data_IF_849578740289
#
_entry.id   IF_849578740289
#
_cell.length_a   1.000
_cell.length_b   1.000
_cell.length_c   1.000
_cell.angle_alpha   90.00
_cell.angle_beta   90.00
_cell.angle_gamma   90.00
#
_symmetry.space_group_name_H-M   'P 1'
#
loop_
_entity.id
_entity.type
_entity.pdbx_description
1 polymer ?
#
# COMPACT_ATOMS: atom_id res chain seq x y z
N UNK A 1 8.26 -4.02 28.99
CA UNK A 1 8.25 -2.98 27.60
C UNK A 1 7.64 -4.03 26.56
N UNK A 2 6.82 -3.08 25.86
CA UNK A 2 6.01 -3.94 24.79
C UNK A 2 6.54 -3.49 23.47
N UNK A 3 6.81 -4.39 22.84
CA UNK A 3 7.47 -4.63 21.55
C UNK A 3 6.82 -3.49 20.40
N UNK A 4 7.52 -2.60 19.82
CA UNK A 4 7.16 -1.54 18.66
C UNK A 4 6.17 -2.79 17.85
N UNK A 5 5.78 -1.60 17.10
CA UNK A 5 4.73 -2.51 15.75
C UNK A 5 5.96 -2.07 14.32
N UNK A 6 7.11 -1.55 14.52
CA UNK A 6 8.30 -1.45 13.90
C UNK A 6 9.27 -2.60 13.64
N UNK A 7 8.94 -2.92 14.86
CA UNK A 7 9.86 -4.27 14.54
C UNK A 7 9.33 -5.62 14.92
N UNK A 8 8.08 -5.50 14.77
CA UNK A 8 7.22 -6.85 14.14
C UNK A 8 6.98 -7.21 12.69
N UNK A 9 7.08 -8.38 11.77
CA UNK A 9 7.14 -8.38 10.46
C UNK A 9 5.65 -8.47 9.75
N UNK A 10 5.09 -8.65 10.85
CA UNK A 10 3.54 -9.01 10.36
C UNK A 10 2.41 -8.68 11.59
N UNK A 11 1.48 -7.91 11.76
CA UNK A 11 0.89 -7.26 12.42
C UNK A 11 -0.36 -7.89 12.53
N UNK A 12 -1.70 -8.79 13.45
CA UNK A 12 -2.93 -9.03 12.76
C UNK A 12 -3.90 -7.78 12.86
N UNK A 13 -4.87 -7.59 12.31
CA UNK A 13 -5.81 -6.49 12.22
C UNK A 13 -6.44 -6.42 13.74
N UNK A 14 -6.55 -7.74 14.32
CA UNK A 14 -7.30 -7.66 16.10
C UNK A 14 -5.88 -6.90 16.85
N UNK A 15 -5.02 -7.32 16.63
CA UNK A 15 -3.77 -6.75 17.15
C UNK A 15 -3.87 -5.29 17.20
N UNK A 16 -3.85 -4.48 15.91
CA UNK A 16 -3.75 -3.38 15.49
C UNK A 16 -4.90 -2.57 16.46
N UNK A 17 -6.25 -2.91 15.92
CA UNK A 17 -7.36 -2.13 16.75
C UNK A 17 -7.47 -2.21 18.23
N UNK A 18 -6.66 -3.23 19.07
CA UNK A 18 -6.28 -3.29 19.88
C UNK A 18 -5.30 -2.41 21.29
N UNK A 19 -4.48 -2.01 20.23
CA UNK A 19 -3.10 -0.97 20.37
C UNK A 19 -3.37 0.51 19.85
N UNK A 20 -4.15 1.07 18.72
CA UNK A 20 -3.91 1.90 18.15
C UNK A 20 -5.41 2.80 18.62
N UNK A 21 -5.01 4.17 18.65
CA UNK A 21 -5.63 5.02 19.61
C UNK A 21 -5.60 5.76 18.82
N UNK A 22 -7.37 6.33 18.51
CA UNK A 22 -7.35 7.68 17.64
C UNK A 22 -6.79 8.75 18.52
N UNK A 23 -6.26 10.21 18.12
CA UNK A 23 -5.70 11.07 18.68
C UNK A 23 -6.44 12.56 18.28
N UNK A 24 -6.32 12.38 17.13
CA UNK A 24 -7.10 13.51 16.29
C UNK A 24 -6.87 13.02 15.11
N UNK A 25 -8.79 13.39 14.92
CA UNK A 25 -8.97 13.41 13.17
C UNK A 25 -8.56 14.05 12.39
N UNK A 26 -7.82 14.19 11.44
CA UNK A 26 -6.83 14.89 10.23
C UNK A 26 -7.37 15.60 9.44
N UNK A 27 -8.43 14.64 8.69
CA UNK A 27 -9.36 14.95 7.30
C UNK A 27 -10.16 13.55 7.22
N UNK A 28 -11.53 13.93 6.37
CA UNK A 28 -12.43 13.06 6.20
C UNK A 28 -12.93 13.24 4.66
N UNK A 29 -13.20 12.57 4.36
CA UNK A 29 -13.81 12.47 2.64
C UNK A 29 -15.20 11.41 2.69
N UNK A 30 -15.97 11.20 1.47
CA UNK A 30 -16.82 10.33 2.03
C UNK A 30 -16.35 8.72 1.89
N UNK A 31 -15.27 9.02 1.43
CA UNK A 31 -14.71 7.16 1.18
C UNK A 31 -12.90 7.26 1.62
N UNK A 32 -12.49 8.44 2.30
CA UNK A 32 -11.44 8.93 2.34
C UNK A 32 -11.25 9.41 4.21
N UNK A 33 -10.62 8.35 4.97
CA UNK A 33 -10.05 9.05 6.30
C UNK A 33 -8.87 9.27 6.53
N UNK A 34 -8.20 10.61 7.25
CA UNK A 34 -6.58 10.67 7.88
C UNK A 34 -6.81 10.96 9.23
N UNK A 35 -5.98 10.27 9.87
CA UNK A 35 -6.18 10.28 11.53
C UNK A 35 -5.38 10.28 12.02
N UNK A 36 -4.43 10.66 13.03
CA UNK A 36 -3.66 11.13 13.93
C UNK A 36 -3.73 10.51 14.87
N UNK A 37 -3.04 9.00 14.62
CA UNK A 37 -3.02 7.69 15.92
C UNK A 37 -2.09 7.41 16.71
N UNK A 38 -2.49 7.00 17.59
CA UNK A 38 -1.05 6.39 18.89
C UNK A 38 -0.91 4.99 19.11
N UNK A 39 0.07 4.46 19.00
CA UNK A 39 -0.01 3.28 19.70
C UNK A 39 0.21 3.39 21.22
N UNK A 40 -1.02 2.97 21.88
CA UNK A 40 -1.15 2.58 23.70
C UNK A 40 0.03 1.88 24.13
N UNK A 41 0.75 0.84 23.52
CA UNK A 41 1.83 0.24 24.06
C UNK A 41 3.15 0.92 24.51
N UNK A 42 3.10 1.52 23.42
CA UNK A 42 4.48 2.25 23.16
C UNK A 42 4.63 4.12 23.47
N UNK A 43 3.89 4.40 22.61
CA UNK A 43 3.35 5.92 22.36
C UNK A 43 3.75 6.25 21.35
N UNK A 44 3.76 5.48 20.64
CA UNK A 44 4.63 5.67 18.97
C UNK A 44 3.40 6.55 18.43
N UNK A 45 3.59 7.42 17.40
CA UNK A 45 2.90 8.02 16.44
C UNK A 45 2.46 7.78 14.72
N UNK A 46 1.72 7.42 14.61
CA UNK A 46 1.35 7.45 12.86
C UNK A 46 -0.04 8.13 12.71
N UNK A 47 0.48 8.53 11.17
CA UNK A 47 -1.21 9.05 10.31
C UNK A 47 -1.70 7.97 9.74
N UNK A 48 -2.77 7.35 9.94
CA UNK A 48 -3.64 6.48 9.56
C UNK A 48 -4.45 6.93 8.53
N UNK A 49 -4.05 6.41 7.19
CA UNK A 49 -4.96 7.02 6.18
C UNK A 49 -5.81 5.42 5.66
N UNK A 50 -7.39 5.37 5.94
CA UNK A 50 -8.09 4.38 5.43
C UNK A 50 -8.78 4.74 4.36
N UNK A 51 -9.03 3.66 3.44
CA UNK A 51 -10.11 4.42 1.82
C UNK A 51 -10.88 3.08 1.89
N UNK A 52 -11.55 3.32 1.95
CA UNK A 52 -13.29 2.92 1.71
C UNK A 52 -13.41 2.68 -0.29
N UNK A 53 -13.17 1.22 -0.67
CA UNK A 53 -13.39 1.05 -2.05
C UNK A 53 -14.43 0.01 -2.52
N UNK A 54 -15.80 0.86 -3.04
CA UNK A 54 -16.49 -0.62 -3.56
C UNK A 54 -16.28 -0.62 -5.18
N UNK A 55 -15.83 -2.06 -5.08
CA UNK A 55 -16.06 -3.18 -6.15
C UNK A 55 -17.24 -3.39 -6.52
N UNK A 56 -17.98 -2.55 -7.60
CA UNK A 56 -18.87 -2.93 -8.40
C UNK A 56 -19.36 -3.93 -9.32
N UNK A 57 -17.91 -4.79 -9.70
CA UNK A 57 -18.51 -5.63 -10.58
C UNK A 57 -18.60 -6.57 -9.90
N UNK A 58 -18.16 -7.14 -8.52
CA UNK A 58 -17.81 -8.10 -7.31
C UNK A 58 -19.10 -8.03 -6.88
N UNK A 59 -20.41 -7.29 -7.33
CA UNK A 59 -21.60 -7.14 -6.47
C UNK A 59 -21.99 -6.11 -5.43
N UNK A 60 -20.42 -5.23 -5.67
CA UNK A 60 -20.98 -4.10 -4.44
C UNK A 60 -20.09 -4.70 -3.04
N UNK A 61 -19.33 -5.55 -3.38
CA UNK A 61 -17.94 -5.41 -2.02
C UNK A 61 -17.26 -4.24 -1.58
N UNK A 62 -17.33 -4.25 -0.74
CA UNK A 62 -16.82 -3.12 -0.07
C UNK A 62 -15.37 -3.65 0.89
N UNK A 63 -14.38 -2.95 -0.20
CA UNK A 63 -12.96 -3.32 0.56
C UNK A 63 -12.21 -1.89 0.83
N UNK A 64 -11.45 -2.30 2.09
CA UNK A 64 -10.98 -1.53 3.53
C UNK A 64 -9.31 -1.60 3.07
N UNK A 65 -8.79 -0.15 2.58
CA UNK A 65 -7.23 0.08 2.24
C UNK A 65 -6.84 0.47 3.80
N UNK A 66 -6.22 0.01 4.43
CA UNK A 66 -5.68 0.63 5.93
C UNK A 66 -3.94 0.77 5.31
N UNK A 67 -3.37 1.97 5.94
CA UNK A 67 -2.21 2.27 5.98
C UNK A 67 -1.61 3.41 6.93
N UNK A 68 -0.32 3.03 7.72
CA UNK A 68 -0.20 3.83 9.02
C UNK A 68 0.96 4.36 8.51
N UNK A 69 1.64 5.71 8.31
CA UNK A 69 2.87 6.19 8.55
C UNK A 69 3.26 6.18 9.46
N UNK A 70 4.31 6.21 9.97
CA UNK A 70 5.32 6.24 11.47
C UNK A 70 5.54 7.58 11.66
N UNK A 71 5.12 8.24 12.50
CA UNK A 71 6.06 9.93 12.99
C UNK A 71 6.83 9.90 13.71
N UNK A 72 7.99 10.90 13.15
CA UNK A 72 8.96 11.10 14.61
C UNK A 72 8.69 12.31 15.54
N UNK A 73 8.81 12.62 16.34
CA UNK A 73 8.45 13.21 17.64
C UNK A 73 8.18 14.66 17.08
N UNK A 74 9.04 15.41 16.46
CA UNK A 74 8.79 16.68 15.86
C UNK A 74 8.18 16.56 14.83
N UNK A 75 7.70 15.79 14.37
CA UNK A 75 6.83 15.49 12.63
C UNK A 75 5.22 15.62 13.52
N UNK A 76 5.07 14.72 14.44
CA UNK A 76 3.36 14.88 15.28
C UNK A 76 3.11 16.41 15.55
N UNK A 77 4.38 17.63 16.08
CA UNK A 77 3.39 18.21 16.09
C UNK A 77 3.22 19.46 15.18
N UNK A 78 4.24 19.00 14.12
CA UNK A 78 3.49 19.95 12.89
C UNK A 78 2.48 19.12 11.96
N UNK A 79 2.05 17.94 12.08
CA UNK A 79 1.33 17.50 11.73
C UNK A 79 -0.30 17.82 11.87
N UNK A 80 0.00 18.50 14.00
CA UNK A 80 -1.19 19.24 14.88
C UNK A 80 -1.12 20.06 14.09
N UNK A 81 -0.60 20.81 14.01
CA UNK A 81 -0.22 22.63 13.38
C UNK A 81 -0.99 22.69 12.29
N UNK A 82 -0.89 21.84 11.31
CA UNK A 82 -0.89 21.65 9.71
C UNK A 82 -0.24 22.20 9.20
N UNK A 83 1.46 22.44 9.48
CA UNK A 83 2.57 23.04 9.34
C UNK A 83 2.90 22.04 8.34
N UNK A 84 2.80 20.65 7.96
CA UNK A 84 3.07 19.47 7.19
C UNK A 84 2.77 19.16 6.89
N UNK A 85 2.04 18.51 5.42
CA UNK A 85 1.53 17.44 4.61
C UNK A 85 1.81 16.20 5.35
N UNK A 86 0.35 15.24 4.78
CA UNK A 86 0.71 14.19 4.98
C UNK A 86 -0.33 13.47 4.35
N UNK A 87 -0.08 13.67 2.94
CA UNK A 87 -1.29 13.62 2.03
C UNK A 87 -0.87 12.26 1.43
N UNK A 88 -1.60 11.19 1.39
CA UNK A 88 -1.02 9.82 0.51
C UNK A 88 -1.51 9.62 -1.23
N UNK A 89 -0.28 9.01 -1.96
CA UNK A 89 0.66 8.88 -1.31
C UNK A 89 1.77 9.78 -1.62
N UNK A 90 1.46 11.25 -2.11
CA UNK A 90 2.43 12.27 -2.04
C UNK A 90 3.76 12.41 -1.12
N UNK A 91 2.81 11.91 -0.10
CA UNK A 91 4.32 12.19 1.11
C UNK A 91 4.69 11.03 2.15
N UNK A 92 4.72 9.65 1.22
CA UNK A 92 4.57 8.81 1.72
C UNK A 92 5.59 8.06 1.07
N UNK A 93 7.04 8.65 1.43
CA UNK A 93 8.32 8.11 0.93
C UNK A 93 9.07 7.14 2.04
N UNK A 94 8.58 7.47 3.05
CA UNK A 94 8.96 5.96 4.11
C UNK A 94 8.69 4.94 4.15
N UNK A 95 9.18 3.94 4.93
CA UNK A 95 7.86 2.72 5.05
C UNK A 95 7.19 2.84 6.22
N UNK A 96 6.01 2.54 5.34
CA UNK A 96 4.84 2.66 6.29
C UNK A 96 4.31 1.26 6.37
N UNK A 97 3.31 0.45 7.05
CA UNK A 97 2.13 0.17 7.19
C UNK A 97 1.23 -0.43 6.62
N UNK A 98 0.43 -1.32 5.61
CA UNK A 98 -0.25 -1.46 5.02
C UNK A 98 -1.31 -2.75 5.35
N UNK A 99 -2.07 -3.10 5.29
CA UNK A 99 -3.22 -3.82 5.39
C UNK A 99 -4.55 -3.42 5.26
N UNK A 100 -5.75 -4.65 5.59
CA UNK A 100 -7.04 -4.39 5.66
C UNK A 100 -7.79 -4.79 6.68
N UNK A 101 -8.64 -4.63 7.00
CA UNK A 101 -9.54 -5.31 7.68
C UNK A 101 -10.20 -7.38 7.45
N UNK A 102 -9.73 -7.63 5.95
CA UNK A 102 -9.19 -9.10 5.89
C UNK A 102 -8.16 -9.79 6.18
N UNK A 103 -7.08 -8.97 5.76
CA UNK A 103 -5.44 -9.26 5.69
C UNK A 103 -4.75 -8.43 6.56
N UNK A 104 -3.42 -9.14 6.96
CA UNK A 104 -2.37 -8.94 7.80
C UNK A 104 -1.64 -8.01 7.22
N UNK A 105 -1.56 -6.89 8.52
CA UNK A 105 -0.50 -5.08 8.26
C UNK A 105 0.86 -6.15 8.02
N UNK A 106 1.42 -5.63 6.85
CA UNK A 106 2.76 -5.68 6.44
C UNK A 106 3.32 -4.22 6.33
N UNK A 107 4.62 -4.63 6.60
CA UNK A 107 5.82 -2.91 6.32
C UNK A 107 6.30 -3.06 4.84
N UNK A 108 5.85 -1.90 4.18
CA UNK A 108 5.98 -1.83 2.85
C UNK A 108 7.03 -0.20 2.58
N UNK A 109 7.84 -0.81 1.51
CA UNK A 109 8.75 0.18 1.65
C UNK A 109 8.64 1.14 -0.02
N UNK A 110 8.42 1.98 0.03
CA UNK A 110 8.07 2.71 -1.34
C UNK A 110 9.11 3.26 -1.94
N UNK A 111 10.53 3.01 -1.46
CA UNK A 111 11.64 3.37 -2.16
C UNK A 111 12.19 2.04 -2.92
N UNK A 112 11.64 0.89 -3.13
CA UNK A 112 11.77 -0.31 -3.33
C UNK A 112 11.05 -0.18 -4.59
N UNK A 113 10.06 0.71 -4.81
CA UNK A 113 9.59 0.62 -6.14
C UNK A 113 10.36 1.18 -7.35
N UNK A 114 10.61 0.70 -7.97
CA UNK A 114 11.74 1.06 -9.33
C UNK A 114 10.99 3.08 -9.95
N UNK A 115 12.27 3.85 -9.26
CA UNK A 115 11.57 5.03 -9.38
C UNK A 115 11.65 5.12 -11.00
N UNK A 116 11.08 5.44 -11.32
CA UNK A 116 10.34 5.73 -13.03
C UNK A 116 8.98 4.76 -13.13
N UNK A 117 7.69 5.53 -13.33
CA UNK A 117 6.76 4.75 -14.04
C UNK A 117 7.49 5.02 -15.28
N UNK A 118 8.05 5.73 -15.79
CA UNK A 118 9.05 6.17 -16.89
C UNK A 118 9.73 4.78 -17.71
N UNK A 119 9.87 4.05 -17.33
CA UNK A 119 10.40 2.44 -17.55
C UNK A 119 9.12 2.33 -18.29
N UNK A 120 8.80 2.68 -19.24
CA UNK A 120 7.35 2.69 -19.76
C UNK A 120 7.54 1.98 -21.45
N UNK A 121 8.81 1.44 -22.19
CA UNK A 121 9.26 1.00 -22.75
C UNK A 121 9.02 -0.83 -22.28
N UNK A 122 9.12 -1.27 -21.61
CA UNK A 122 8.99 -2.67 -21.08
C UNK A 122 7.88 -2.52 -20.65
N UNK A 123 7.19 -1.69 -19.75
CA UNK A 123 5.03 -2.23 -19.52
C UNK A 123 4.35 -1.67 -20.80
N UNK A 124 4.62 -0.83 -21.78
CA UNK A 124 4.20 -1.26 -22.95
C UNK A 124 4.51 -2.69 -23.92
N UNK A 125 5.97 -3.10 -24.33
CA UNK A 125 6.38 -4.53 -24.28
C UNK A 125 5.70 -5.08 -24.02
N UNK A 126 4.86 -5.39 -22.59
CA UNK A 126 4.24 -6.65 -21.88
C UNK A 126 3.05 -6.60 -22.84
N UNK A 127 2.38 -4.78 -22.25
CA UNK A 127 1.06 -4.79 -22.72
C UNK A 127 0.62 -5.10 -24.04
N UNK A 128 1.73 -4.54 -24.91
CA UNK A 128 1.40 -5.30 -26.57
C UNK A 128 1.40 -7.00 -26.95
N UNK A 129 2.48 -7.48 -25.86
CA UNK A 129 2.15 -8.84 -26.00
C UNK A 129 1.25 -9.71 -25.39
N UNK A 130 0.59 -8.83 -24.23
CA UNK A 130 -0.48 -9.36 -23.80
C UNK A 130 -1.77 -9.35 -24.91
N UNK A 131 -2.02 -8.01 -25.04
CA UNK A 131 -3.27 -7.81 -26.54
C UNK A 131 -2.57 -8.60 -27.98
N UNK A 132 -1.74 -9.03 -28.14
CA UNK A 132 -1.35 -9.96 -29.33
C UNK A 132 -1.53 -11.13 -28.79
N UNK A 133 -1.37 -11.82 -27.63
CA UNK A 133 -1.85 -12.70 -26.94
C UNK A 133 -3.28 -13.32 -27.28
N UNK A 134 -4.02 -12.15 -26.41
CA UNK A 134 -5.64 -12.49 -26.03
C UNK A 134 -6.54 -12.18 -28.05
N UNK A 135 -5.55 -11.44 -28.65
CA UNK A 135 -6.19 -11.80 -30.27
C UNK A 135 -6.09 -12.96 -30.83
N UNK A 136 -4.97 -13.71 -29.76
CA UNK A 136 -4.60 -15.14 -31.16
C UNK A 136 -5.66 -16.33 -30.43
N UNK A 137 -6.40 -15.78 -29.32
CA UNK A 137 -7.09 -16.86 -28.91
C UNK A 137 -6.42 -17.82 -28.60
N UNK A 138 -5.37 -18.36 -28.57
CA UNK A 138 -4.85 -19.73 -28.12
C UNK A 138 -4.46 -19.45 -26.42
N UNK A 139 -5.54 -20.51 -25.48
CA UNK A 139 -5.17 -19.73 -24.47
C UNK A 139 -4.84 -21.63 -23.75
N UNK A 140 -4.20 -21.98 -24.68
CA UNK A 140 -3.53 -23.26 -24.05
C UNK A 140 -2.20 -23.52 -22.66
N UNK A 141 -2.52 -24.54 -22.18
CA UNK A 141 -0.99 -23.94 -21.31
C UNK A 141 -0.11 -23.87 -22.00
N UNK A 142 0.97 -24.52 -23.10
CA UNK A 142 1.80 -24.34 -23.84
C UNK A 142 2.04 -22.64 -24.10
N UNK A 143 0.94 -22.67 -25.01
CA UNK A 143 1.06 -20.99 -25.00
C UNK A 143 1.04 -20.07 -23.78
N UNK A 144 0.31 -20.58 -22.99
CA UNK A 144 0.81 -19.48 -21.63
C UNK A 144 1.81 -19.28 -21.29
N UNK A 145 2.74 -20.81 -21.02
CA UNK A 145 3.79 -20.88 -20.61
C UNK A 145 4.96 -20.38 -21.65
N UNK A 146 4.78 -20.03 -22.83
CA UNK A 146 5.64 -19.30 -23.77
C UNK A 146 5.55 -17.73 -23.21
N UNK A 147 4.42 -17.68 -23.42
CA UNK A 147 3.79 -15.98 -22.46
C UNK A 147 4.69 -15.54 -21.63
N UNK A 148 4.59 -16.29 -20.60
CA UNK A 148 5.91 -16.21 -19.07
C UNK A 148 6.80 -16.07 -18.96
N UNK A 149 7.25 -17.28 -20.18
CA UNK A 149 8.72 -17.10 -19.89
C UNK A 149 9.38 -16.21 -20.87
N UNK A 150 8.62 -15.64 -21.89
CA UNK A 150 9.26 -14.05 -22.58
C UNK A 150 9.14 -13.33 -21.88
N UNK A 151 8.40 -13.23 -21.45
CA UNK A 151 8.25 -11.67 -19.74
C UNK A 151 9.10 -11.92 -19.13
N UNK A 152 9.48 -13.35 -18.55
CA UNK A 152 10.70 -13.60 -17.72
C UNK A 152 11.82 -12.92 -18.13
N UNK A 153 12.06 -13.57 -19.09
CA UNK A 153 13.76 -13.34 -19.86
C UNK A 153 13.64 -11.87 -20.28
N UNK A 154 12.41 -11.35 -21.09
CA UNK A 154 12.72 -9.88 -21.17
C UNK A 154 13.38 -8.81 -19.55
N UNK A 155 12.27 -9.41 -18.39
CA UNK A 155 12.58 -8.80 -17.23
C UNK A 155 14.06 -8.80 -16.85
N UNK A 156 14.69 -10.00 -16.61
CA UNK A 156 15.60 -11.04 -16.55
C UNK A 156 17.14 -10.10 -16.89
N UNK A 157 17.28 -9.52 -18.42
CA UNK A 157 17.92 -9.32 -18.82
C UNK A 157 18.68 -7.43 -19.21
N UNK A 158 18.09 -7.21 -17.87
CA UNK A 158 18.40 -5.63 -17.62
C UNK A 158 19.20 -5.63 -16.00
N UNK A 159 19.61 -6.48 -16.00
CA UNK A 159 20.32 -6.33 -14.29
C UNK A 159 21.62 -5.94 -14.27
#
# INVERSE_FOLDING_TARGET
MNTSLKEMRIISHEELEKRIEEVQLLQEKERERYALVKDTSTGEHYVRYTQHHLNLMEGGIEEVFDHLLPLDTDDVLAVVFGEQDYTYPAQWTKTYLRGSNSDPYLWFDPSDLPGDLDDDAAGREISEMLDAFKQEKKFDDESIQRLFKQIDDMLGDKK
#
